data_IF_938984700802
#
_entry.id   IF_938984700802
#
_cell.length_a   1.000
_cell.length_b   1.000
_cell.length_c   1.000
_cell.angle_alpha   90.00
_cell.angle_beta   90.00
_cell.angle_gamma   90.00
#
_symmetry.space_group_name_H-M   'P 1'
#
loop_
_entity.id
_entity.type
_entity.pdbx_description
1 polymer ?
#
# COMPACT_ATOMS: atom_id res chain seq x y z
N UNK A 1 31.09 18.75 1.37
CA UNK A 1 30.85 19.73 1.61
C UNK A 1 28.94 19.34 1.46
N UNK A 2 28.69 19.49 3.14
CA UNK A 2 27.42 18.85 3.45
C UNK A 2 25.93 18.89 2.75
N UNK A 3 25.28 18.45 1.91
CA UNK A 3 24.34 18.64 1.36
C UNK A 3 23.26 17.89 1.71
N UNK A 4 23.87 16.81 2.75
CA UNK A 4 23.20 15.71 3.40
C UNK A 4 22.86 16.05 4.58
N UNK A 5 22.67 17.14 5.55
CA UNK A 5 22.68 17.67 6.71
C UNK A 5 20.64 17.49 6.87
N UNK A 6 20.02 16.78 6.25
CA UNK A 6 18.31 15.99 6.49
C UNK A 6 19.55 14.73 6.27
N UNK A 7 19.35 13.91 7.27
CA UNK A 7 19.39 12.80 7.54
C UNK A 7 18.71 11.73 6.50
N UNK A 8 19.57 11.20 5.94
CA UNK A 8 19.35 10.11 5.07
C UNK A 8 18.68 9.25 5.22
N UNK A 9 18.46 8.84 6.36
CA UNK A 9 17.81 7.63 7.17
C UNK A 9 15.92 8.35 7.75
N UNK A 10 15.89 9.73 7.45
CA UNK A 10 14.75 10.43 7.83
C UNK A 10 14.21 10.47 6.61
N UNK A 11 14.67 10.73 5.34
CA UNK A 11 14.25 10.63 3.94
C UNK A 11 14.08 9.45 3.50
N UNK A 12 14.60 8.51 3.80
CA UNK A 12 14.15 7.00 3.55
C UNK A 12 12.82 6.92 4.31
N UNK A 13 12.50 7.20 5.98
CA UNK A 13 11.46 6.85 6.28
C UNK A 13 10.42 7.70 6.40
N UNK A 14 10.86 9.06 5.61
CA UNK A 14 9.81 9.56 4.88
C UNK A 14 8.76 9.53 3.74
N UNK A 15 9.79 8.73 2.96
CA UNK A 15 9.36 7.82 1.98
C UNK A 15 8.57 6.66 1.86
N UNK A 16 8.96 5.75 3.24
CA UNK A 16 8.18 4.79 3.01
C UNK A 16 6.94 5.10 3.91
N UNK A 17 7.33 5.96 4.71
CA UNK A 17 5.21 6.43 4.95
C UNK A 17 4.73 6.86 3.47
N UNK A 18 4.81 7.55 2.84
CA UNK A 18 4.00 8.29 1.12
C UNK A 18 4.49 6.66 0.67
N UNK A 19 4.91 5.15 0.62
CA UNK A 19 4.38 4.68 -0.58
C UNK A 19 3.28 3.99 0.70
N UNK A 20 3.35 4.11 1.97
CA UNK A 20 2.27 3.16 2.75
C UNK A 20 1.28 3.68 2.40
N UNK A 21 0.77 5.08 2.38
CA UNK A 21 -0.72 5.69 1.76
C UNK A 21 -0.70 5.65 0.19
N UNK A 22 -0.09 6.08 -0.71
CA UNK A 22 -0.15 5.51 -2.13
C UNK A 22 -0.28 4.34 -2.60
N UNK A 23 -0.07 2.79 -1.60
CA UNK A 23 -0.48 1.75 -2.16
C UNK A 23 -1.60 1.21 -1.69
N UNK A 24 -2.25 1.96 -0.84
CA UNK A 24 -3.61 1.62 -0.23
C UNK A 24 -4.69 2.02 -1.83
N UNK A 25 -4.79 3.32 -2.18
CA UNK A 25 -5.38 3.28 -3.66
C UNK A 25 -4.92 2.34 -4.54
N UNK A 26 -3.48 1.96 -4.74
CA UNK A 26 -2.53 1.31 -5.81
C UNK A 26 -3.67 -0.30 -5.72
N UNK A 27 -3.37 -1.10 -4.80
CA UNK A 27 -3.69 -2.46 -4.27
C UNK A 27 -5.56 -2.07 -4.70
N UNK A 28 -6.34 -1.05 -4.33
CA UNK A 28 -7.25 -1.54 -4.92
C UNK A 28 -7.41 -1.12 -5.95
N UNK A 29 -6.70 -0.50 -6.78
CA UNK A 29 -6.77 -0.20 -8.31
C UNK A 29 -6.07 -1.58 -8.83
N UNK A 30 -5.34 -2.17 -8.55
CA UNK A 30 -4.92 -3.23 -8.88
C UNK A 30 -5.92 -4.64 -8.46
N UNK A 31 -6.48 -4.54 -7.34
CA UNK A 31 -8.03 -5.37 -7.18
C UNK A 31 -8.99 -5.37 -8.45
N UNK A 32 -9.18 -4.04 -8.79
CA UNK A 32 -10.15 -4.12 -9.79
C UNK A 32 -9.79 -3.98 -10.81
N UNK A 33 -8.75 -4.02 -11.76
CA UNK A 33 -8.14 -4.46 -12.84
C UNK A 33 -8.07 -5.73 -13.01
N UNK A 34 -7.29 -6.41 -12.00
CA UNK A 34 -7.20 -8.07 -11.83
C UNK A 34 -8.57 -8.89 -12.06
N UNK A 35 -9.26 -8.35 -11.13
CA UNK A 35 -10.85 -8.92 -11.14
C UNK A 35 -11.53 -8.76 -12.91
N UNK A 36 -11.31 -7.80 -13.72
CA UNK A 36 -12.39 -7.06 -14.48
C UNK A 36 -11.37 -8.61 -15.81
N UNK A 37 -12.30 -9.02 -16.49
CA UNK A 37 -12.88 -10.03 -17.60
C UNK A 37 -12.01 -9.60 -18.45
N UNK A 38 -12.52 -8.11 -19.10
CA UNK A 38 -12.34 -7.62 -20.63
C UNK A 38 -10.55 -7.40 -20.30
N UNK A 39 -10.47 -7.10 -19.13
CA UNK A 39 -8.50 -6.45 -19.14
C UNK A 39 -7.77 -7.77 -19.15
N UNK A 40 -8.04 -8.80 -18.22
CA UNK A 40 -7.40 -9.71 -17.89
C UNK A 40 -7.94 -11.18 -19.12
N UNK A 41 -8.31 -11.12 -19.69
CA UNK A 41 -8.71 -12.59 -20.16
C UNK A 41 -9.00 -13.47 -18.87
N UNK A 42 -8.40 -14.51 -20.24
CA UNK A 42 -8.41 -15.86 -19.25
C UNK A 42 -7.57 -16.02 -18.10
N UNK A 43 -6.87 -14.79 -17.68
CA UNK A 43 -5.93 -15.21 -16.91
C UNK A 43 -6.54 -14.32 -15.43
N UNK A 44 -7.64 -13.70 -15.18
CA UNK A 44 -8.51 -13.57 -14.17
C UNK A 44 -7.75 -13.82 -12.84
N UNK A 45 -7.60 -13.25 -12.00
CA UNK A 45 -7.45 -13.22 -10.33
C UNK A 45 -8.61 -14.49 -10.25
N UNK A 46 -8.66 -15.78 -9.45
CA UNK A 46 -9.60 -16.92 -9.14
C UNK A 46 -9.64 -16.10 -7.76
N UNK A 47 -10.44 -17.01 -7.05
CA UNK A 47 -10.76 -16.16 -5.47
C UNK A 47 -9.96 -16.58 -4.85
N UNK A 48 -8.75 -17.19 -5.08
CA UNK A 48 -7.12 -17.45 -4.24
C UNK A 48 -7.00 -16.06 -4.48
N UNK A 49 -6.52 -15.71 -5.36
CA UNK A 49 -5.80 -14.38 -5.75
C UNK A 49 -6.26 -13.39 -5.42
N UNK A 50 -7.82 -12.93 -5.85
CA UNK A 50 -8.53 -12.35 -4.81
C UNK A 50 -8.63 -11.89 -3.43
N UNK A 51 -8.54 -13.59 -2.86
CA UNK A 51 -8.77 -13.25 -1.05
C UNK A 51 -7.07 -12.67 -0.81
N UNK A 52 -5.86 -13.32 -1.71
CA UNK A 52 -4.88 -12.39 -1.41
C UNK A 52 -4.73 -11.15 -1.35
N UNK A 53 -5.49 -10.56 -2.47
CA UNK A 53 -5.52 -9.34 -2.49
C UNK A 53 -6.25 -8.16 -1.49
N UNK A 54 -7.44 -9.43 -1.28
CA UNK A 54 -8.34 -8.66 0.25
C UNK A 54 -7.37 -8.83 1.06
N UNK A 55 -6.68 -9.39 1.50
CA UNK A 55 -5.68 -9.57 2.64
C UNK A 55 -4.67 -8.81 2.55
N UNK A 56 -3.88 -8.78 1.25
CA UNK A 56 -3.05 -7.38 1.78
C UNK A 56 -3.84 -5.99 1.40
N UNK A 57 -4.32 -6.03 1.08
CA UNK A 57 -5.42 -4.65 1.60
C UNK A 57 -5.88 -4.23 3.05
N UNK A 58 -6.19 -5.15 3.46
CA UNK A 58 -7.12 -5.12 4.79
C UNK A 58 -5.67 -5.02 5.65
N UNK A 59 -4.92 -5.88 5.59
CA UNK A 59 -3.19 -5.75 6.42
C UNK A 59 -2.46 -4.01 6.14
N UNK A 60 -2.96 -3.75 5.10
CA UNK A 60 -2.39 -1.95 4.76
C UNK A 60 -2.92 -1.25 5.33
N UNK A 61 -4.52 -1.47 5.15
CA UNK A 61 -5.20 -0.30 5.63
C UNK A 61 -5.32 -0.30 7.51
N UNK A 62 -5.25 -1.73 8.20
CA UNK A 62 -5.24 -1.80 9.53
C UNK A 62 -3.56 -1.21 10.07
N UNK A 63 -2.80 -1.21 9.21
CA UNK A 63 -1.55 -0.51 9.29
C UNK A 63 -1.44 1.13 9.62
N UNK A 64 -2.06 1.52 8.57
CA UNK A 64 -2.49 2.51 8.26
C UNK A 64 -3.20 3.71 9.81
N UNK A 65 -4.61 2.82 9.77
CA UNK A 65 -4.96 2.84 10.78
C UNK A 65 -4.38 3.09 12.04
N UNK A 66 -3.60 2.20 12.48
CA UNK A 66 -2.32 1.92 13.55
C UNK A 66 -1.81 3.34 13.50
N UNK A 67 -1.09 3.80 11.84
CA UNK A 67 0.14 4.58 12.44
C UNK A 67 -1.02 5.89 13.04
N UNK A 68 -1.96 6.29 12.17
CA UNK A 68 -2.96 7.29 12.88
C UNK A 68 -3.41 7.45 14.31
N UNK A 69 -3.41 6.28 15.10
CA UNK A 69 -3.82 5.75 16.33
C UNK A 69 -2.56 5.95 17.24
N UNK A 70 -1.68 5.80 16.36
CA UNK A 70 -0.33 5.89 17.47
C UNK A 70 0.08 7.62 17.42
N UNK A 71 -0.59 7.89 16.47
CA UNK A 71 -0.25 9.30 15.84
C UNK A 71 -0.87 10.27 17.18
N UNK A 72 -2.39 10.01 17.45
CA UNK A 72 -3.43 10.50 18.00
C UNK A 72 -3.23 10.51 19.87
N UNK A 73 -2.44 9.03 19.61
CA UNK A 73 -2.71 8.45 21.50
C UNK A 73 -1.05 9.00 21.64
N UNK A 74 0.03 9.54 21.38
CA UNK A 74 0.89 10.22 21.26
C UNK A 74 1.12 11.56 21.06
#
# INVERSE_FOLDING_TARGET
MNLLQINLIKGLIIAAVINCIVALPLIFIILLITNNKQIMGEYKNKLLSNVLGWITFLLMAISSLLMFYSFFFS
#
